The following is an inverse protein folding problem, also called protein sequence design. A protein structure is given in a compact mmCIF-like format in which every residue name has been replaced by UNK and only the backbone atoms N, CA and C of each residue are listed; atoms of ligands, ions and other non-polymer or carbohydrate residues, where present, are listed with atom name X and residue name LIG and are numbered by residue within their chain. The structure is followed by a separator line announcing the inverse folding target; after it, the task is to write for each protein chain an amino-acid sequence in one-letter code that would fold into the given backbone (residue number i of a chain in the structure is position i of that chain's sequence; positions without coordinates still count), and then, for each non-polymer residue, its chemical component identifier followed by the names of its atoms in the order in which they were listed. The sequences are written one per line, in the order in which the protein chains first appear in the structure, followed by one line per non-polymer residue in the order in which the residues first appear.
data_IF_278844013460
#
_entry.id   IF_278844013460
#
_cell.length_a   1.000
_cell.length_b   1.000
_cell.length_c   1.000
_cell.angle_alpha   90.00
_cell.angle_beta   90.00
_cell.angle_gamma   90.00
#
_symmetry.space_group_name_H-M   'P 1'
#
loop_
_entity.id
_entity.type
_entity.pdbx_description
1 polymer ?
#
# COMPACT_ATOMS: atom_id res chain seq x y z
N UNK A 1 -11.64 -22.80 -30.57
CA UNK A 1 -11.95 -22.97 -28.69
C UNK A 1 -11.90 -21.74 -28.46
N UNK A 2 -12.94 -21.36 -27.47
CA UNK A 2 -13.23 -19.69 -26.87
C UNK A 2 -12.05 -20.23 -25.71
N UNK A 3 -10.87 -19.03 -25.48
CA UNK A 3 -10.30 -19.05 -24.52
C UNK A 3 -11.50 -18.26 -23.66
N UNK A 4 -11.25 -18.69 -22.40
CA UNK A 4 -11.77 -18.63 -20.90
C UNK A 4 -11.93 -17.10 -20.95
N UNK A 5 -11.96 -16.19 -20.58
CA UNK A 5 -11.81 -14.84 -20.77
C UNK A 5 -11.05 -14.38 -19.30
N UNK A 6 -10.10 -14.01 -19.44
CA UNK A 6 -8.73 -13.89 -18.50
C UNK A 6 -9.22 -14.08 -16.94
N UNK A 7 -7.98 -15.07 -16.75
CA UNK A 7 -8.14 -15.34 -15.04
C UNK A 7 -7.65 -14.22 -14.42
N UNK A 8 -8.33 -13.99 -13.30
CA UNK A 8 -8.11 -12.73 -12.41
C UNK A 8 -6.69 -13.18 -11.71
N UNK A 9 -5.83 -11.92 -11.70
CA UNK A 9 -4.94 -12.18 -10.77
C UNK A 9 -4.41 -11.55 -9.53
N UNK A 10 -3.82 -12.13 -8.68
CA UNK A 10 -2.96 -10.94 -7.92
C UNK A 10 -2.03 -10.37 -8.14
N UNK A 11 -2.07 -9.29 -7.72
CA UNK A 11 -1.01 -8.37 -8.12
C UNK A 11 -0.33 -7.43 -6.71
N UNK A 12 0.82 -7.83 -6.32
CA UNK A 12 1.21 -6.96 -5.32
C UNK A 12 2.60 -6.15 -5.43
N UNK A 13 2.22 -4.93 -5.18
CA UNK A 13 3.63 -3.85 -5.32
C UNK A 13 3.91 -3.20 -4.12
N UNK A 14 4.94 -3.62 -4.02
CA UNK A 14 6.11 -3.60 -2.83
C UNK A 14 7.20 -2.06 -3.29
N UNK A 15 7.92 -1.65 -2.24
CA UNK A 15 8.89 -0.89 -2.77
C UNK A 15 8.75 0.21 -1.43
N UNK A 16 10.01 0.90 -2.01
CA UNK A 16 10.13 2.17 -0.95
C UNK A 16 9.16 3.53 -1.02
N UNK A 17 9.12 4.32 -0.04
CA UNK A 17 8.68 5.35 0.51
C UNK A 17 8.79 6.26 -0.94
N UNK A 18 7.59 6.78 -0.78
CA UNK A 18 7.42 8.23 -2.26
C UNK A 18 8.03 7.66 -3.47
N UNK A 19 8.23 6.41 -3.91
CA UNK A 19 8.54 6.11 -5.26
C UNK A 19 7.65 6.01 -6.41
N UNK A 20 6.12 6.19 -5.64
CA UNK A 20 4.79 5.95 -6.65
C UNK A 20 3.43 4.97 -6.70
N UNK A 21 3.92 3.93 -5.86
CA UNK A 21 3.50 2.78 -5.45
C UNK A 21 1.97 3.00 -6.37
N UNK A 22 1.15 3.80 -5.25
CA UNK A 22 -0.21 4.09 -4.51
C UNK A 22 -1.10 4.31 -6.64
N UNK A 23 -0.03 5.55 -7.09
CA UNK A 23 -0.52 6.20 -7.81
C UNK A 23 -0.71 4.90 -9.27
N UNK A 24 1.09 3.82 -9.36
CA UNK A 24 0.68 3.09 -10.26
C UNK A 24 -0.14 2.01 -10.57
N UNK A 25 -0.21 1.93 -9.35
CA UNK A 25 -1.17 -0.05 -8.49
C UNK A 25 -2.35 0.59 -8.85
N UNK A 26 -2.83 1.81 -8.40
CA UNK A 26 -4.58 2.89 -8.97
C UNK A 26 -4.50 2.42 -10.51
N UNK A 27 -3.59 2.68 -11.54
CA UNK A 27 -3.21 2.88 -13.16
C UNK A 27 -3.75 1.24 -13.22
N UNK A 28 -2.73 0.32 -12.83
CA UNK A 28 -2.97 -0.86 -13.30
C UNK A 28 -4.66 -1.42 -12.95
N UNK A 29 -4.90 -1.24 -11.66
CA UNK A 29 -5.95 -1.66 -11.21
C UNK A 29 -7.56 -1.26 -12.60
N UNK A 30 -7.23 0.25 -12.38
CA UNK A 30 -7.96 0.79 -13.78
C UNK A 30 -8.22 0.05 -14.83
N UNK A 31 -6.75 0.18 -15.39
CA UNK A 31 -6.51 -0.35 -16.81
C UNK A 31 -7.00 -1.99 -17.08
N UNK A 32 -7.31 -2.45 -15.87
CA UNK A 32 -7.65 -4.42 -15.86
C UNK A 32 -9.21 -4.54 -15.29
N UNK A 33 -9.79 -3.56 -14.63
CA UNK A 33 -10.79 -3.40 -14.10
C UNK A 33 -10.92 -4.36 -12.62
N UNK A 34 -9.55 -3.84 -12.12
CA UNK A 34 -9.42 -4.72 -10.47
C UNK A 34 -9.42 -3.65 -9.66
N UNK A 35 -9.75 -4.51 -8.59
CA UNK A 35 -10.19 -3.45 -6.78
C UNK A 35 -8.68 -3.02 -6.53
N UNK A 36 -8.00 -1.62 -6.22
CA UNK A 36 -7.00 -1.38 -5.80
C UNK A 36 -7.38 -1.59 -4.16
N UNK A 37 -6.13 -1.58 -3.12
CA UNK A 37 -6.50 -1.39 -1.96
C UNK A 37 -4.89 -0.49 -1.53
N UNK A 38 -5.10 0.33 -1.07
CA UNK A 38 -4.47 0.93 -0.26
C UNK A 38 -3.83 0.53 1.04
N UNK A 39 -2.86 -0.56 1.30
CA UNK A 39 -2.68 -0.71 2.74
C UNK A 39 -2.24 0.07 3.93
N UNK A 40 -1.55 0.96 3.46
CA UNK A 40 -1.24 2.27 4.45
C UNK A 40 -2.51 2.81 5.01
N UNK A 41 -3.79 2.87 3.85
CA UNK A 41 -4.58 3.28 4.84
C UNK A 41 -5.52 2.25 6.19
N UNK A 42 -5.19 0.87 5.95
CA UNK A 42 -5.73 0.00 6.82
C UNK A 42 -4.74 0.61 8.08
N UNK A 43 -3.54 0.56 8.00
CA UNK A 43 -2.87 1.01 9.48
C UNK A 43 -3.02 2.48 9.88
N UNK A 44 -3.24 3.59 9.05
CA UNK A 44 -4.18 4.72 9.36
C UNK A 44 -5.48 4.52 10.04
N UNK A 45 -6.62 3.85 9.76
CA UNK A 45 -7.43 4.23 10.07
C UNK A 45 -7.12 2.96 11.24
N UNK A 46 -6.13 2.66 11.88
CA UNK A 46 -6.29 1.36 13.32
C UNK A 46 -5.85 2.43 13.73
N UNK A 47 -5.10 3.40 13.36
CA UNK A 47 -4.11 4.60 13.84
C UNK A 47 -5.59 5.63 14.95
N UNK A 48 -6.29 6.01 13.54
CA UNK A 48 -7.28 6.80 13.60
C UNK A 48 -8.24 6.35 14.93
N UNK A 49 -8.16 5.21 14.99
CA UNK A 49 -8.69 4.51 16.36
C UNK A 49 -8.39 4.40 17.74
N UNK A 50 -6.91 4.30 17.25
CA UNK A 50 -6.32 4.57 18.60
C UNK A 50 -6.47 5.86 19.34
N UNK A 51 -6.22 6.59 18.31
CA UNK A 51 -6.54 8.53 18.17
C UNK A 51 -7.85 8.89 19.21
N UNK A 52 -8.79 8.61 18.39
CA UNK A 52 -10.34 8.35 18.87
C UNK A 52 -10.98 8.16 20.11
N UNK A 53 -10.33 6.26 20.91
CA UNK A 53 -10.18 5.72 21.65
C UNK A 53 -9.04 6.08 23.01
N UNK A 54 -7.88 6.64 22.31
CA UNK A 54 -7.31 7.28 23.66
C UNK A 54 -5.89 6.63 23.78
N UNK A 55 -5.66 5.34 23.28
CA UNK A 55 -5.00 5.01 23.17
C UNK A 55 -3.46 5.02 22.43
N UNK A 56 -3.70 6.55 21.48
CA UNK A 56 -2.75 7.30 21.28
C UNK A 56 -3.24 8.82 21.68
N UNK A 57 -1.89 9.24 22.05
CA UNK A 57 -2.16 10.98 22.73
C UNK A 57 -0.98 11.43 22.62
N UNK A 58 -0.90 12.52 21.51
CA UNK A 58 0.40 13.37 21.30
C UNK A 58 1.53 12.74 20.49
N UNK A 59 0.80 11.71 20.01
CA UNK A 59 1.91 11.02 19.09
C UNK A 59 2.28 9.82 20.08
N UNK A 60 2.40 9.66 21.54
CA UNK A 60 2.48 8.28 21.76
C UNK A 60 1.89 7.18 21.91
N UNK A 61 1.74 6.27 21.45
CA UNK A 61 1.37 5.33 21.25
C UNK A 61 1.09 4.02 22.64
N UNK A 62 0.13 3.39 23.56
CA UNK A 62 -0.10 2.67 24.12
C UNK A 62 -0.38 1.12 23.25
N UNK A 63 0.84 0.56 23.31
CA UNK A 63 0.58 -0.83 22.51
C UNK A 63 -0.19 -1.56 22.65
N UNK A 64 -0.62 -1.75 24.34
CA UNK A 64 -1.19 -3.02 25.09
C UNK A 64 -2.87 -2.63 25.24
N UNK A 65 -2.66 -0.99 25.14
CA UNK A 65 -4.42 -0.87 24.68
C UNK A 65 -4.71 -1.07 23.47
N UNK A 66 -3.79 -0.68 22.69
CA UNK A 66 -4.40 -0.71 20.99
C UNK A 66 -4.78 -1.79 20.82
N UNK A 67 -4.26 -2.93 21.40
CA UNK A 67 -4.21 -4.27 20.93
C UNK A 67 -4.96 -5.69 21.14
N UNK A 68 -5.55 -4.84 22.93
CA UNK A 68 -6.69 -5.12 23.94
C UNK A 68 -8.15 -4.69 22.29
N UNK A 69 -7.74 -3.49 22.01
CA UNK A 69 -8.80 -2.79 20.95
C UNK A 69 -9.23 -3.45 19.28
N UNK A 70 -7.95 -4.22 18.96
CA UNK A 70 -7.92 -4.54 17.55
C UNK A 70 -9.20 -5.42 17.22
N UNK A 71 -9.71 -6.52 18.36
CA UNK A 71 -11.00 -7.49 17.39
C UNK A 71 -11.77 -6.56 17.91
N UNK A 72 -12.29 -5.48 18.20
CA UNK A 72 -13.08 -4.61 18.04
C UNK A 72 -13.29 -3.39 16.39
N UNK A 73 -11.92 -3.48 15.75
CA UNK A 73 -11.84 -2.65 14.59
C UNK A 73 -12.69 -2.88 13.47
N UNK A 74 -13.59 -2.57 12.72
CA UNK A 74 -14.71 -2.83 11.61
C UNK A 74 -13.72 -1.99 10.57
N UNK A 75 -13.05 -2.41 9.93
CA UNK A 75 -12.52 -2.15 8.77
C UNK A 75 -13.21 -2.83 7.33
N UNK A 76 -13.74 -1.56 6.51
CA UNK A 76 -14.15 -2.13 5.19
C UNK A 76 -13.64 -1.24 3.97
N UNK A 77 -13.48 -1.42 3.02
CA UNK A 77 -13.55 -0.12 1.55
C UNK A 77 -15.02 -0.69 0.62
N UNK A 78 -15.35 0.57 0.77
CA UNK A 78 -16.59 0.70 -0.61
C UNK A 78 -15.64 1.61 -1.63
N UNK A 79 -16.19 0.98 -3.14
CA UNK A 79 -15.93 1.53 -4.10
C UNK A 79 -16.54 2.85 -3.67
N UNK A 80 -16.10 4.52 -4.75
CA UNK A 80 -16.58 5.33 -4.60
C UNK A 80 -16.35 5.58 -6.38
N UNK A 81 -17.79 5.96 -7.47
CA UNK A 81 -17.70 5.62 -8.25
C UNK A 81 -17.19 7.67 -8.82
N UNK A 82 -17.25 8.50 -8.06
CA UNK A 82 -16.84 9.78 -8.14
C UNK A 82 -15.22 9.80 -8.67
N UNK A 83 -14.70 9.06 -7.50
CA UNK A 83 -13.00 8.84 -7.19
C UNK A 83 -12.40 8.03 -7.96
N UNK A 84 -13.03 7.06 -8.26
CA UNK A 84 -12.99 5.76 -9.13
C UNK A 84 -11.88 4.64 -8.49
N UNK A 85 -11.84 4.87 -7.51
CA UNK A 85 -11.17 4.29 -6.13
C UNK A 85 -12.13 3.88 -4.77
N UNK A 86 -11.36 3.44 -4.19
CA UNK A 86 -12.40 2.38 -2.73
C UNK A 86 -12.06 3.54 -1.67
N UNK A 87 -13.01 3.88 -1.13
CA UNK A 87 -12.95 4.97 0.23
C UNK A 87 -12.82 3.85 1.38
N UNK A 88 -12.40 4.48 2.13
CA UNK A 88 -12.36 3.24 3.63
C UNK A 88 -13.19 3.37 4.81
N UNK A 89 -13.59 2.72 5.31
CA UNK A 89 -14.66 2.69 6.62
C UNK A 89 -13.80 2.21 7.58
N UNK A 90 -14.57 3.09 8.51
CA UNK A 90 -13.98 2.60 10.02
C UNK A 90 -15.44 2.89 10.94
N UNK A 91 -15.85 1.32 11.57
CA UNK A 91 -16.76 1.08 12.17
C UNK A 91 -17.92 1.78 10.91
N UNK A 92 -18.20 1.77 10.34
CA UNK A 92 -19.41 2.02 9.25
C UNK A 92 -19.47 3.66 8.64
N UNK A 93 -18.06 4.75 9.20
CA UNK A 93 -18.03 5.56 8.82
C UNK A 93 -17.40 5.51 7.98
N UNK A 94 -17.29 6.97 6.87
CA UNK A 94 -16.21 7.09 5.77
C UNK A 94 -14.93 7.82 6.63
N UNK A 95 -13.98 7.09 6.44
CA UNK A 95 -12.54 7.99 7.35
C UNK A 95 -11.75 8.13 6.09
N UNK A 96 -12.26 8.57 4.99
CA UNK A 96 -11.01 8.61 3.78
C UNK A 96 -10.38 9.63 3.97
N UNK A 97 -11.10 10.84 4.38
CA UNK A 97 -10.52 12.40 4.87
C UNK A 97 -9.63 12.58 6.06
N UNK A 98 -9.94 11.92 7.37
CA UNK A 98 -9.63 11.84 8.80
C UNK A 98 -8.29 11.05 9.15
N UNK A 99 -8.33 9.63 8.12
CA UNK A 99 -6.55 9.15 8.12
C UNK A 99 -5.73 9.95 7.51
N UNK A 100 -6.13 10.73 7.22
CA UNK A 100 -4.28 11.60 6.46
C UNK A 100 -4.34 12.83 7.18
N UNK A 101 -5.43 12.77 8.50
CA UNK A 101 -4.79 13.85 9.30
C UNK A 101 -2.99 13.92 9.49
N UNK A 102 -2.68 15.08 10.25
CA UNK A 102 -1.54 15.48 10.83
C UNK A 102 -0.92 14.17 11.61
N UNK A 103 -1.55 14.46 12.77
CA UNK A 103 -2.41 13.30 13.95
C UNK A 103 -1.41 12.11 13.44
N UNK A 104 -2.95 11.52 12.82
CA UNK A 104 -2.91 10.04 11.71
C UNK A 104 -1.31 10.13 11.29
N UNK A 105 -0.73 10.90 10.77
CA UNK A 105 0.91 10.37 9.81
C UNK A 105 1.63 10.75 10.85
N UNK A 106 1.70 11.15 11.76
CA UNK A 106 2.88 11.58 12.78
C UNK A 106 2.76 9.74 13.68
N UNK A 107 1.85 9.06 13.98
CA UNK A 107 1.78 7.89 15.03
C UNK A 107 1.64 6.67 13.87
N UNK A 108 1.56 6.88 12.74
CA UNK A 108 1.28 5.40 11.91
C UNK A 108 2.55 4.59 11.61
N UNK A 109 3.36 5.43 11.19
CA UNK A 109 4.87 4.84 11.72
C UNK A 109 5.03 3.20 13.04
N UNK A 110 5.00 4.17 13.45
CA UNK A 110 4.58 3.60 15.69
C UNK A 110 4.18 2.58 15.14
N UNK A 111 2.58 2.61 15.17
CA UNK A 111 1.28 1.53 14.97
C UNK A 111 2.09 0.81 14.16
N UNK A 112 2.51 0.82 12.75
CA UNK A 112 2.61 0.13 12.10
C UNK A 112 3.98 -1.02 12.75
N UNK A 113 4.54 -1.06 13.49
CA UNK A 113 5.75 -1.95 13.98
C UNK A 113 5.07 -2.73 15.20
N UNK A 114 3.84 -2.48 15.59
CA UNK A 114 3.03 -3.35 16.59
C UNK A 114 2.93 -5.22 15.52
N UNK A 115 3.44 -5.93 16.26
CA UNK A 115 2.92 -7.26 16.10
C UNK A 115 1.55 -7.37 15.54
N UNK A 116 0.67 -7.31 16.90
CA UNK A 116 -0.55 -7.85 16.76
C UNK A 116 -1.26 -7.06 15.38
N UNK A 117 -1.27 -5.69 15.32
CA UNK A 117 -1.98 -4.67 14.66
C UNK A 117 -1.13 -5.10 12.87
N UNK A 118 -0.18 -6.05 12.59
CA UNK A 118 0.35 -6.63 11.22
C UNK A 118 -0.32 -7.52 11.16
N UNK A 119 -0.46 -8.66 12.21
CA UNK A 119 -1.20 -9.44 12.22
C UNK A 119 -2.57 -9.51 11.60
N UNK A 120 -3.17 -8.90 12.44
CA UNK A 120 -4.72 -8.66 12.23
C UNK A 120 -4.91 -8.10 11.06
N UNK A 121 -4.03 -7.14 10.24
CA UNK A 121 -4.15 -6.74 9.02
C UNK A 121 -3.56 -7.38 8.09
N UNK A 122 -2.91 -8.01 8.35
CA UNK A 122 -2.34 -8.99 7.23
C UNK A 122 -3.73 -9.91 6.88
N UNK A 123 -3.88 -10.77 7.72
CA UNK A 123 -5.32 -11.71 7.89
C UNK A 123 -6.26 -11.19 7.34
N UNK A 124 -6.99 -9.50 7.47
CA UNK A 124 -7.66 -8.91 6.71
C UNK A 124 -7.74 -8.51 4.91
N UNK A 125 -6.37 -8.24 4.99
CA UNK A 125 -5.59 -8.20 3.42
C UNK A 125 -5.61 -9.00 2.82
N UNK A 126 -5.07 -10.49 3.37
CA UNK A 126 -5.63 -12.05 2.84
C UNK A 126 -6.85 -12.20 2.38
N UNK A 127 -7.81 -11.80 3.57
CA UNK A 127 -9.30 -12.28 3.16
C UNK A 127 -9.73 -11.43 1.92
N UNK A 128 -9.12 -9.94 1.49
CA UNK A 128 -9.66 -9.35 0.41
C UNK A 128 -9.55 -9.65 -0.91
N UNK A 129 -8.24 -10.57 -0.86
CA UNK A 129 -7.67 -11.21 -2.21
C UNK A 129 -8.09 -12.40 -2.41
N UNK A 130 -9.14 -12.92 -1.82
CA UNK A 130 -9.41 -14.60 -2.03
C UNK A 130 -9.87 -14.54 -3.82
N UNK A 131 -10.61 -13.55 -4.05
CA UNK A 131 -10.87 -13.89 -5.36
C UNK A 131 -10.17 -12.97 -6.35
N UNK A 132 -9.52 -12.52 -5.78
CA UNK A 132 -8.52 -12.23 -7.22
C UNK A 132 -9.02 -11.06 -7.58
N UNK A 133 -8.14 -10.68 -9.20
CA UNK A 133 -8.93 -8.99 -9.52
C UNK A 133 -8.62 -8.45 -8.50
N UNK A 134 -7.30 -7.73 -8.15
CA UNK A 134 -6.93 -7.40 -7.02
C UNK A 134 -5.92 -6.65 -7.40
N UNK A 135 -4.92 -5.33 -7.02
CA UNK A 135 -3.73 -4.78 -7.29
C UNK A 135 -3.68 -4.13 -5.29
N UNK A 136 -2.91 -4.62 -4.66
CA UNK A 136 -2.62 -3.71 -3.45
C UNK A 136 -1.14 -3.66 -3.52
N UNK A 137 -1.11 -2.50 -2.54
CA UNK A 137 0.45 -1.96 -2.76
C UNK A 137 0.82 -1.67 -1.33
N UNK A 138 2.01 -1.75 -0.72
CA UNK A 138 2.68 -1.86 0.48
C UNK A 138 4.18 -2.05 0.45
N UNK A 139 4.76 -2.79 1.78
CA UNK A 139 6.43 -3.15 2.27
C UNK A 139 6.54 -4.69 2.07
N UNK A 140 5.22 -4.97 2.25
CA UNK A 140 5.11 -6.71 2.46
C UNK A 140 4.67 -7.57 1.88
N UNK A 141 3.57 -7.23 0.70
CA UNK A 141 2.41 -7.78 -0.02
C UNK A 141 3.02 -8.70 -0.78
N UNK A 142 4.13 -8.77 -1.53
CA UNK A 142 4.93 -10.13 -2.26
C UNK A 142 5.38 -11.25 -1.13
N UNK A 143 5.94 -10.61 0.41
CA UNK A 143 6.65 -11.78 0.65
C UNK A 143 5.78 -11.77 1.87
N UNK A 144 4.74 -11.49 2.68
CA UNK A 144 3.60 -11.93 3.63
C UNK A 144 2.32 -11.85 3.46
N UNK A 145 1.71 -10.67 2.56
CA UNK A 145 0.52 -11.26 2.25
C UNK A 145 -0.23 -12.15 1.46
N UNK A 146 0.29 -11.51 0.04
CA UNK A 146 0.37 -12.69 -0.98
C UNK A 146 1.80 -13.21 -1.46
N UNK A 147 2.32 -14.16 -0.59
CA UNK A 147 3.60 -14.96 -1.24
C UNK A 147 3.30 -15.88 -2.60
N UNK A 148 1.94 -16.41 -2.87
CA UNK A 148 1.98 -16.90 -4.07
C UNK A 148 0.99 -15.48 -5.04
N UNK A 149 1.25 -14.29 -5.02
CA UNK A 149 0.75 -13.60 -6.14
C UNK A 149 1.18 -13.78 -7.71
N UNK A 150 0.35 -13.51 -8.68
CA UNK A 150 0.59 -14.12 -10.13
C UNK A 150 1.70 -13.16 -10.68
N UNK A 151 1.46 -11.81 -10.04
CA UNK A 151 2.37 -10.46 -10.22
C UNK A 151 3.06 -10.01 -8.78
N UNK A 152 4.51 -9.79 -9.05
CA UNK A 152 4.73 -9.27 -7.74
C UNK A 152 6.01 -8.50 -8.33
N UNK A 153 5.48 -6.98 -8.14
CA UNK A 153 6.56 -5.75 -8.88
C UNK A 153 7.04 -5.28 -7.21
N UNK A 154 8.40 -5.13 -7.26
CA UNK A 154 9.19 -3.99 -5.94
C UNK A 154 9.63 -2.99 -6.88
N UNK A 155 9.18 -1.62 -6.54
CA UNK A 155 9.24 -0.59 -7.04
C UNK A 155 10.46 0.31 -6.32
N UNK A 156 11.13 1.06 -7.17
CA UNK A 156 12.32 1.63 -6.58
C UNK A 156 12.37 3.14 -7.66
N UNK A 157 12.98 3.84 -6.86
CA UNK A 157 13.47 4.96 -6.96
C UNK A 157 14.70 5.93 -6.64
N UNK A 158 15.62 7.23 -7.16
CA UNK A 158 16.33 7.13 -6.63
C UNK A 158 16.23 8.39 -5.52
N UNK A 159 16.72 7.81 -4.52
CA UNK A 159 16.11 8.65 -3.67
C UNK A 159 16.09 10.50 -3.28
N UNK A 160 16.64 11.48 -3.96
CA UNK A 160 16.53 12.42 -4.00
C UNK A 160 15.42 13.12 -5.52
N UNK A 161 15.18 12.03 -6.37
CA UNK A 161 13.96 12.18 -7.05
C UNK A 161 13.04 11.59 -6.24
N UNK A 162 12.73 11.27 -5.50
CA UNK A 162 11.36 10.49 -4.17
C UNK A 162 11.32 11.90 -3.22
N UNK A 163 12.40 12.80 -3.40
CA UNK A 163 12.38 13.15 -1.98
C UNK A 163 11.80 14.39 -3.19
N UNK A 164 11.68 14.85 -4.09
CA UNK A 164 11.80 15.94 -5.24
C UNK A 164 10.00 15.93 -5.28
N UNK A 165 9.79 14.19 -5.89
CA UNK A 165 8.49 14.24 -5.80
C UNK A 165 7.55 14.41 -4.57
N UNK A 166 8.08 13.89 -3.00
CA UNK A 166 7.16 14.74 -2.16
C UNK A 166 7.15 15.64 -1.83
N UNK A 167 8.21 16.88 -2.55
CA UNK A 167 8.45 18.04 -2.01
C UNK A 167 7.17 18.35 -2.57
N UNK A 168 7.24 18.28 -4.04
CA UNK A 168 6.13 19.35 -5.37
C UNK A 168 4.70 18.55 -4.78
N UNK A 169 4.47 17.68 -4.18
CA UNK A 169 3.21 17.26 -3.66
C UNK A 169 2.62 18.19 -2.39
N UNK A 170 3.75 18.16 -1.02
CA UNK A 170 3.51 18.85 -0.13
C UNK A 170 3.26 20.59 -0.85
N UNK A 171 4.28 21.05 -1.02
CA UNK A 171 3.80 22.47 -1.57
C UNK A 171 2.81 22.84 -2.68
N UNK A 172 2.42 22.06 -3.05
CA UNK A 172 1.20 21.77 -4.10
C UNK A 172 0.13 21.79 -3.06
N UNK A 173 0.08 21.32 -1.84
CA UNK A 173 -1.39 21.45 -0.89
C UNK A 173 -0.58 22.95 -0.16
N UNK A 174 0.20 23.56 -0.33
CA UNK A 174 0.05 25.06 0.80
C UNK A 174 1.21 24.33 2.01
N UNK A 175 1.97 23.54 2.20
CA UNK A 175 2.51 22.99 3.39
C UNK A 175 3.83 23.67 3.08
N UNK A 176 4.21 24.20 3.92
CA UNK A 176 6.02 24.66 4.13
C UNK A 176 6.77 23.86 4.30
N UNK A 177 7.43 22.95 3.63
CA UNK A 177 8.07 22.18 3.96
C UNK A 177 9.90 22.54 3.51
N UNK A 178 11.31 21.87 3.91
CA UNK A 178 12.08 22.09 3.39
C UNK A 178 12.98 20.77 2.73
N UNK A 179 13.64 20.77 1.09
CA UNK A 179 13.96 19.22 0.74
C UNK A 179 14.73 18.79 2.08
N UNK A 180 15.45 18.72 2.49
CA UNK A 180 16.17 18.40 3.26
C UNK A 180 15.40 17.56 4.38
N UNK A 181 14.39 18.20 4.66
CA UNK A 181 13.48 17.39 5.97
C UNK A 181 12.62 16.52 5.44
N UNK A 182 12.25 16.80 4.24
CA UNK A 182 11.71 15.53 3.30
C UNK A 182 13.17 14.47 3.04
N UNK A 183 14.14 14.68 2.72
CA UNK A 183 14.93 13.60 2.41
C UNK A 183 15.61 12.69 3.72
N UNK A 184 15.57 13.56 4.80
CA UNK A 184 15.74 12.95 5.86
C UNK A 184 14.63 12.48 6.48
N UNK A 185 13.40 12.38 6.24
CA UNK A 185 12.03 11.66 6.92
C UNK A 185 12.10 10.86 6.28
N UNK A 186 12.10 10.73 4.57
CA UNK A 186 12.07 9.28 3.58
C UNK A 186 13.25 8.39 3.47
N UNK A 187 14.76 8.90 4.03
CA UNK A 187 15.63 7.88 4.74
C UNK A 187 15.13 7.35 6.30
N UNK A 188 14.87 7.79 6.94
CA UNK A 188 14.31 7.13 8.21
C UNK A 188 13.48 6.39 8.01
N UNK A 189 12.09 6.71 7.44
CA UNK A 189 10.94 5.43 7.07
C UNK A 189 11.65 4.24 6.38
N UNK A 190 12.60 4.64 5.57
CA UNK A 190 13.10 3.63 4.48
C UNK A 190 13.96 2.59 5.42
N UNK A 191 14.85 3.09 6.14
CA UNK A 191 15.49 2.50 7.02
C UNK A 191 14.40 1.71 7.95
N UNK A 192 13.41 2.32 8.71
CA UNK A 192 12.64 2.16 9.71
C UNK A 192 12.19 0.83 8.47
N UNK A 193 11.08 0.76 7.53
CA UNK A 193 10.46 -0.43 6.81
C UNK A 193 11.71 -1.56 6.70
N UNK A 194 12.67 -1.53 6.04
CA UNK A 194 13.76 -2.13 6.15
C UNK A 194 13.88 -3.24 7.54
N UNK A 195 14.17 -2.60 8.46
CA UNK A 195 15.11 -2.98 9.58
C UNK A 195 13.98 -3.55 10.44
N UNK A 196 12.50 -3.42 10.52
CA UNK A 196 11.47 -3.62 11.56
C UNK A 196 11.26 -4.87 11.87
N UNK A 197 11.23 -5.32 12.75
CA UNK A 197 11.49 -7.25 13.13
C UNK A 197 10.69 -8.26 12.46
N UNK A 198 9.31 -7.48 11.90
CA UNK A 198 8.10 -7.98 11.55
C UNK A 198 8.10 -7.46 10.26
N UNK A 199 7.69 -8.49 9.70
CA UNK A 199 7.31 -8.21 8.00
C UNK A 199 8.42 -7.16 6.82
N UNK A 200 9.81 -7.27 7.68
CA UNK A 200 10.67 -5.94 6.99
C UNK A 200 10.11 -5.85 5.56
N UNK A 201 10.34 -4.48 4.50
CA UNK A 201 10.80 -4.71 3.49
C UNK A 201 11.30 -5.20 2.53
N UNK A 202 11.36 -5.97 1.54
CA UNK A 202 12.34 -7.13 1.38
C UNK A 202 11.60 -7.31 -0.42
N UNK A 203 12.62 -7.52 -1.20
CA UNK A 203 12.47 -7.67 -2.57
C UNK A 203 11.97 -9.47 -2.25
N UNK A 204 10.64 -9.39 -2.97
CA UNK A 204 10.45 -10.99 -2.99
C UNK A 204 11.56 -11.60 -4.22
N UNK A 205 11.56 -12.94 -4.47
CA UNK A 205 12.74 -13.73 -4.88
C UNK A 205 12.03 -13.46 -6.49
N UNK A 206 10.87 -13.30 -6.95
CA UNK A 206 10.14 -13.43 -7.97
C UNK A 206 9.74 -12.23 -8.48
N UNK A 207 9.62 -11.10 -7.77
CA UNK A 207 9.61 -9.65 -8.37
C UNK A 207 10.31 -9.28 -9.53
N UNK A 208 9.23 -8.97 -9.88
CA UNK A 208 9.95 -7.57 -10.87
C UNK A 208 10.66 -6.22 -10.25
N UNK A 209 11.25 -5.90 -10.95
CA UNK A 209 11.98 -4.55 -10.32
C UNK A 209 11.43 -3.83 -11.35
N UNK A 210 10.96 -2.43 -11.31
CA UNK A 210 10.38 -0.97 -11.82
C UNK A 210 11.19 -0.14 -10.90
N UNK A 211 12.16 0.27 -11.70
CA UNK A 211 13.08 1.28 -11.40
C UNK A 211 12.65 2.62 -11.86
N UNK A 212 11.72 3.51 -11.22
CA UNK A 212 11.14 4.19 -12.15
C UNK A 212 11.35 5.66 -11.82
N UNK A 213 12.87 6.26 -11.89
CA UNK A 213 13.75 7.45 -11.17
C UNK A 213 13.40 8.07 -12.98
N UNK A 214 13.54 7.53 -13.79
CA UNK A 214 13.54 8.40 -15.10
C UNK A 214 12.08 8.06 -16.05
N UNK A 215 10.94 7.70 -15.34
CA UNK A 215 9.86 7.16 -16.25
C UNK A 215 8.55 8.04 -15.78
N UNK A 216 7.90 8.17 -16.98
CA UNK A 216 6.69 8.68 -16.57
C UNK A 216 5.82 7.82 -16.28
N UNK A 217 4.34 8.11 -15.76
CA UNK A 217 3.27 7.11 -15.91
C UNK A 217 2.72 6.31 -16.71
N UNK A 218 3.11 6.49 -18.43
CA UNK A 218 2.86 6.21 -19.10
C UNK A 218 4.02 5.04 -19.78
N UNK A 219 5.14 5.40 -19.57
CA UNK A 219 5.95 4.15 -19.46
C UNK A 219 5.85 3.27 -19.14
N UNK A 220 6.12 3.75 -17.45
CA UNK A 220 5.50 2.46 -16.41
C UNK A 220 4.43 1.58 -16.99
N UNK A 221 3.26 2.43 -17.47
CA UNK A 221 2.06 1.40 -17.85
C UNK A 221 2.37 0.71 -18.60
N UNK A 222 3.41 0.98 -19.64
CA UNK A 222 3.87 0.39 -21.06
C UNK A 222 4.67 -1.41 -20.81
N UNK A 223 5.49 -0.29 -20.32
CA UNK A 223 6.42 -1.50 -19.19
C UNK A 223 5.79 -2.74 -18.33
N UNK A 224 4.63 -2.32 -17.82
CA UNK A 224 3.96 -3.52 -16.94
C UNK A 224 2.93 -4.32 -17.81
N UNK A 225 2.61 -3.97 -19.17
CA UNK A 225 1.41 -4.87 -19.83
C UNK A 225 1.90 -6.11 -20.08
N UNK A 226 3.48 -6.47 -20.87
CA UNK A 226 3.57 -7.53 -21.15
C UNK A 226 3.55 -8.78 -19.70
N UNK A 227 4.12 -8.25 -18.88
CA UNK A 227 4.28 -8.62 -17.36
C UNK A 227 2.57 -9.53 -16.87
N UNK A 228 1.80 -8.57 -17.04
CA UNK A 228 0.32 -8.98 -16.78
C UNK A 228 -0.43 -9.31 -17.69
N UNK A 229 0.04 -9.54 -19.16
CA UNK A 229 -0.34 -10.39 -20.17
C UNK A 229 0.08 -11.94 -19.58
N UNK A 230 1.71 -11.92 -19.99
CA UNK A 230 1.93 -13.17 -19.97
C UNK A 230 1.42 -14.15 -18.17
N UNK A 231 0.82 -13.04 -17.46
CA UNK A 231 1.00 -14.29 -15.73
C UNK A 231 -1.08 -14.33 -16.03
N UNK A 232 -1.76 -13.31 -16.93
CA UNK A 232 -3.19 -13.60 -17.09
C UNK A 232 -3.56 -15.09 -17.80
N UNK A 233 -2.40 -14.91 -19.03
CA UNK A 233 -2.65 -16.06 -19.90
C UNK A 233 -2.24 -17.10 -19.72
N UNK A 234 -1.29 -17.70 -18.19
CA UNK A 234 -0.58 -18.69 -17.98
C UNK A 234 -1.30 -19.69 -17.37
N UNK A 235 -2.80 -19.98 -18.11
CA UNK A 235 -3.42 -21.57 -17.88
C UNK A 235 -3.60 -22.12 -18.97
N UNK A 236 -3.02 -21.90 -20.37
CA UNK A 236 -3.27 -22.96 -21.44
C UNK A 236 -2.17 -23.46 -21.93
N UNK A 237 -1.35 -24.09 -20.89
CA UNK A 237 -1.03 -25.82 -21.09
C UNK A 237 -1.79 -26.77 -20.91
N UNK A 238 -1.91 -27.06 -21.75
CA UNK A 238 -2.02 -28.60 -22.01
C UNK A 238 -1.99 -29.94 -20.55
N UNK A 239 -3.32 -30.20 -20.72
CA UNK A 239 -2.90 -31.91 -20.46
C UNK A 239 -2.95 -32.32 -21.65
#
# INVERSE_FOLDING_TARGET
MKCSPDKKIAIAVDGFSSCGKSTFAKKIASALGYVFIDTAALYRAVTLYGIRHGAIRGGVVDAEALERMLPRIGISFVFNPAREASDIYLDGENVEGPIRSLEVSEAVSRVSQIGAVRERLVGLQQQMGRDKGIVMDGRDIGTVVFPDAELKIFMTADPAVRAMRRYRELTAKGEKVSLEEIERNIRERDLADQTRAISPLRQAPDAVVLDNSRMTPEEQMEWIRPYVESRSQATCTSK
#
